data_IF_304615022800
#
_entry.id   IF_304615022800
#
_cell.length_a   1.000
_cell.length_b   1.000
_cell.length_c   1.000
_cell.angle_alpha   90.00
_cell.angle_beta   90.00
_cell.angle_gamma   90.00
#
_symmetry.space_group_name_H-M   'P 1'
#
loop_
_entity.id
_entity.type
_entity.pdbx_description
1 polymer ?
#
# COMPACT_ATOMS: atom_id res chain seq x y z
N UNK A 1 -16.22 -26.20 -47.81
CA UNK A 1 -15.65 -27.59 -47.68
C UNK A 1 -15.64 -28.78 -48.51
N UNK A 2 -14.57 -28.96 -48.96
CA UNK A 2 -14.41 -29.64 -49.84
C UNK A 2 -14.42 -30.99 -49.19
N UNK A 3 -15.19 -31.88 -50.38
CA UNK A 3 -15.77 -33.15 -50.10
C UNK A 3 -15.08 -33.95 -49.76
N UNK A 4 -15.10 -34.51 -48.62
CA UNK A 4 -13.94 -36.01 -48.50
C UNK A 4 -14.33 -37.31 -49.45
N UNK A 5 -13.71 -37.97 -50.07
CA UNK A 5 -14.80 -38.66 -51.29
C UNK A 5 -13.42 -39.77 -51.13
N UNK A 6 -12.19 -39.92 -50.37
CA UNK A 6 -11.36 -40.71 -50.15
C UNK A 6 -10.51 -41.34 -48.96
N UNK A 7 -10.07 -42.62 -48.90
CA UNK A 7 -9.57 -42.78 -47.24
C UNK A 7 -8.05 -41.96 -47.20
N UNK A 8 -7.30 -41.68 -48.49
CA UNK A 8 -6.56 -40.64 -48.05
C UNK A 8 -6.85 -39.04 -47.74
N UNK A 9 -8.00 -38.63 -48.09
CA UNK A 9 -8.82 -37.22 -48.26
C UNK A 9 -9.09 -37.19 -46.55
N UNK A 10 -9.62 -38.12 -46.01
CA UNK A 10 -10.09 -38.55 -44.62
C UNK A 10 -8.97 -38.84 -43.57
N UNK A 11 -7.97 -39.50 -43.58
CA UNK A 11 -6.54 -39.05 -43.22
C UNK A 11 -5.55 -37.99 -42.96
N UNK A 12 -5.58 -37.34 -44.53
CA UNK A 12 -5.14 -35.83 -43.97
C UNK A 12 -5.69 -35.06 -43.57
N UNK A 13 -7.00 -34.37 -43.65
CA UNK A 13 -7.95 -33.92 -42.93
C UNK A 13 -8.07 -34.20 -41.20
N UNK A 14 -8.10 -35.93 -41.01
CA UNK A 14 -7.80 -36.07 -39.42
C UNK A 14 -6.37 -35.23 -38.68
N UNK A 15 -5.18 -35.35 -39.64
CA UNK A 15 -3.79 -34.91 -39.51
C UNK A 15 -4.16 -33.15 -39.54
N UNK A 16 -4.58 -32.64 -40.91
CA UNK A 16 -5.01 -31.27 -40.10
C UNK A 16 -5.64 -30.61 -39.15
N UNK A 17 -6.86 -31.16 -38.59
CA UNK A 17 -7.39 -31.15 -37.78
C UNK A 17 -6.87 -31.21 -36.15
N UNK A 18 -6.16 -32.56 -36.08
CA UNK A 18 -5.14 -32.18 -34.88
C UNK A 18 -4.46 -31.32 -34.60
N UNK A 19 -3.55 -31.04 -36.01
CA UNK A 19 -2.53 -29.68 -35.96
C UNK A 19 -3.19 -28.83 -35.36
N UNK A 20 -4.64 -28.46 -35.89
CA UNK A 20 -5.34 -26.87 -35.55
C UNK A 20 -5.89 -27.21 -33.98
N UNK A 21 -6.12 -28.36 -33.54
CA UNK A 21 -6.45 -28.67 -32.36
C UNK A 21 -5.57 -28.18 -30.93
N UNK A 22 -4.93 -29.06 -31.84
CA UNK A 22 -3.08 -28.67 -30.57
C UNK A 22 -3.04 -27.39 -30.68
N UNK A 23 -2.79 -26.44 -31.29
CA UNK A 23 -2.43 -24.94 -32.04
C UNK A 23 -3.61 -24.47 -30.82
N UNK A 24 -4.88 -24.74 -31.05
CA UNK A 24 -5.98 -24.13 -30.28
C UNK A 24 -5.88 -24.04 -28.48
N UNK A 25 -5.86 -25.63 -28.71
CA UNK A 25 -5.46 -25.96 -26.97
C UNK A 25 -4.12 -25.09 -26.71
N UNK A 26 -3.11 -24.79 -27.21
CA UNK A 26 -1.97 -24.03 -26.64
C UNK A 26 -2.09 -22.59 -26.57
N UNK A 27 -3.23 -22.43 -27.78
CA UNK A 27 -3.57 -20.47 -27.27
C UNK A 27 -4.35 -20.56 -26.16
N UNK A 28 -5.21 -21.27 -26.02
CA UNK A 28 -6.66 -21.05 -24.84
C UNK A 28 -5.27 -21.04 -23.48
N UNK A 29 -4.66 -22.24 -23.38
CA UNK A 29 -3.57 -22.77 -21.84
C UNK A 29 -2.41 -21.21 -21.93
N UNK A 30 -2.40 -20.49 -23.04
CA UNK A 30 -1.18 -19.40 -22.56
C UNK A 30 -2.45 -18.23 -22.68
N UNK A 31 -3.48 -18.31 -22.82
CA UNK A 31 -4.76 -17.36 -22.95
C UNK A 31 -4.90 -17.08 -21.00
N UNK A 32 -5.31 -18.15 -20.61
CA UNK A 32 -5.67 -18.41 -19.28
C UNK A 32 -4.69 -17.91 -18.66
N UNK A 33 -3.34 -18.62 -18.28
CA UNK A 33 -2.31 -18.11 -17.91
C UNK A 33 -2.31 -16.59 -17.52
N UNK A 34 -2.64 -16.17 -18.98
CA UNK A 34 -2.53 -14.27 -18.66
C UNK A 34 -3.67 -13.73 -17.78
N UNK A 35 -4.42 -14.04 -17.74
CA UNK A 35 -6.33 -14.13 -17.62
C UNK A 35 -5.50 -14.28 -15.80
N UNK A 36 -5.64 -15.39 -15.43
CA UNK A 36 -4.56 -15.54 -14.11
C UNK A 36 -3.63 -14.55 -13.94
N UNK A 37 -2.77 -14.45 -14.55
CA UNK A 37 -1.70 -13.38 -14.32
C UNK A 37 -2.17 -12.10 -14.01
N UNK A 38 -3.17 -11.14 -14.99
CA UNK A 38 -4.28 -9.86 -14.83
C UNK A 38 -4.63 -9.92 -13.74
N UNK A 39 -5.39 -10.91 -12.91
CA UNK A 39 -6.28 -11.50 -11.90
C UNK A 39 -5.53 -11.43 -10.64
N UNK A 40 -3.88 -11.31 -10.17
CA UNK A 40 -3.08 -11.39 -9.30
C UNK A 40 -3.52 -9.92 -8.85
N UNK A 41 -3.34 -9.43 -7.33
CA UNK A 41 -3.94 -8.46 -6.98
C UNK A 41 -2.77 -7.78 -7.10
N UNK A 42 -1.42 -7.93 -7.02
CA UNK A 42 -0.36 -7.52 -7.50
C UNK A 42 -0.43 -6.40 -9.11
N UNK A 43 -1.01 -6.87 -9.72
CA UNK A 43 -1.26 -6.69 -11.32
C UNK A 43 -2.60 -5.77 -12.10
N UNK A 44 -3.64 -5.78 -10.54
CA UNK A 44 -4.65 -5.08 -10.20
C UNK A 44 -4.47 -3.83 -9.97
N UNK A 45 -3.77 -3.99 -8.73
CA UNK A 45 -3.19 -2.56 -8.49
C UNK A 45 -2.48 -2.20 -9.46
N UNK A 46 -1.22 -2.81 -10.02
CA UNK A 46 -0.33 -2.11 -11.39
C UNK A 46 -1.24 -1.45 -12.14
N UNK A 47 -2.31 -1.67 -12.64
CA UNK A 47 -3.18 -1.29 -13.32
C UNK A 47 -3.79 -0.07 -12.92
N UNK A 48 -4.64 -0.05 -11.66
CA UNK A 48 -5.17 0.87 -11.22
C UNK A 48 -4.14 2.22 -10.78
N UNK A 49 -3.13 2.18 -10.35
CA UNK A 49 -1.90 3.28 -10.64
C UNK A 49 -1.71 3.70 -11.52
N UNK A 50 -1.23 3.08 -12.60
CA UNK A 50 -1.01 3.10 -14.09
C UNK A 50 -2.11 4.44 -14.61
N UNK A 51 -3.78 3.77 -14.65
CA UNK A 51 -4.36 4.41 -14.51
C UNK A 51 -4.85 6.00 -13.77
N UNK A 52 -4.70 5.92 -12.91
CA UNK A 52 -4.79 6.49 -11.93
C UNK A 52 -3.59 7.74 -12.32
N UNK A 53 -2.74 7.83 -12.94
CA UNK A 53 -1.40 8.71 -12.77
C UNK A 53 -1.72 9.42 -14.38
N UNK A 54 -2.79 8.81 -15.09
CA UNK A 54 -3.29 9.29 -16.26
C UNK A 54 -4.59 10.56 -15.95
N UNK A 55 -4.89 10.43 -15.03
CA UNK A 55 -5.75 11.42 -14.51
C UNK A 55 -5.35 12.70 -13.57
N UNK A 56 -5.84 13.99 -13.41
CA UNK A 56 -5.38 14.72 -12.68
C UNK A 56 -5.75 14.61 -11.76
N UNK A 57 -7.13 14.56 -11.44
CA UNK A 57 -7.87 14.18 -10.20
C UNK A 57 -8.02 13.12 -9.08
N UNK A 58 -7.47 11.91 -9.89
CA UNK A 58 -6.79 10.70 -9.12
C UNK A 58 -5.93 10.90 -8.71
N UNK A 59 -4.60 11.53 -8.85
CA UNK A 59 -3.71 11.89 -8.64
C UNK A 59 -3.74 12.74 -7.40
N UNK A 60 -4.69 13.37 -7.05
CA UNK A 60 -4.50 13.85 -5.78
C UNK A 60 -5.53 13.51 -4.99
N UNK A 61 -6.44 12.57 -5.27
CA UNK A 61 -6.76 11.73 -4.30
C UNK A 61 -5.69 10.58 -3.60
N UNK A 62 -4.71 9.96 -4.50
CA UNK A 62 -4.08 9.12 -4.09
C UNK A 62 -3.34 10.14 -3.46
N UNK A 63 -2.30 11.10 -3.43
CA UNK A 63 -1.66 11.69 -2.55
C UNK A 63 -2.59 11.90 -1.49
N UNK A 64 -3.70 12.62 -1.60
CA UNK A 64 -4.63 12.75 0.15
C UNK A 64 -4.75 10.99 1.42
N UNK A 65 -4.74 10.67 0.03
CA UNK A 65 -5.29 9.06 0.98
C UNK A 65 -3.76 8.66 1.48
N UNK A 66 -2.74 8.35 0.54
CA UNK A 66 -1.16 8.16 0.98
C UNK A 66 -0.91 8.84 2.49
N UNK A 67 -1.45 10.36 2.67
CA UNK A 67 -1.04 11.20 3.59
C UNK A 67 -2.12 10.54 4.79
N UNK A 68 -3.32 10.80 4.66
CA UNK A 68 -4.04 10.14 5.36
C UNK A 68 -3.83 8.95 5.50
N UNK A 69 -3.58 8.14 5.25
CA UNK A 69 -2.73 6.65 5.36
C UNK A 69 -1.51 7.07 6.56
N UNK A 70 -0.57 7.27 5.64
CA UNK A 70 1.05 7.75 6.97
C UNK A 70 0.29 8.29 7.94
N UNK A 71 0.03 9.34 8.08
CA UNK A 71 -0.55 10.36 8.88
C UNK A 71 -1.60 9.45 9.94
N UNK A 72 -2.35 8.10 9.57
CA UNK A 72 -3.21 7.38 10.61
C UNK A 72 -2.48 6.37 11.10
N UNK A 73 -1.10 5.95 10.20
CA UNK A 73 -0.07 5.11 11.04
C UNK A 73 0.78 5.60 11.60
N UNK A 74 1.09 7.18 11.58
CA UNK A 74 2.13 7.73 12.81
C UNK A 74 1.28 7.49 13.81
N UNK A 75 0.28 8.40 13.97
CA UNK A 75 -1.09 8.34 14.30
C UNK A 75 -1.05 7.19 15.28
N UNK A 76 -1.10 5.65 14.52
CA UNK A 76 -1.14 4.43 15.10
C UNK A 76 0.02 4.21 16.12
N UNK A 77 1.24 4.59 15.33
CA UNK A 77 2.45 4.22 16.36
C UNK A 77 2.22 4.88 17.67
N UNK A 78 2.01 6.44 17.05
CA UNK A 78 2.22 7.15 19.07
C UNK A 78 1.03 6.85 19.77
N UNK A 79 -0.14 7.07 19.02
CA UNK A 79 -1.22 6.88 20.29
C UNK A 79 -1.52 4.94 20.56
N UNK A 80 -1.34 4.38 19.98
CA UNK A 80 -2.28 2.69 19.92
C UNK A 80 -1.00 1.89 19.97
N UNK A 81 0.00 2.30 19.72
CA UNK A 81 1.34 1.31 19.70
C UNK A 81 2.23 1.86 21.16
N UNK A 82 1.30 2.55 22.20
CA UNK A 82 1.20 3.02 23.58
C UNK A 82 1.72 1.90 24.54
N UNK A 83 1.40 0.33 24.38
CA UNK A 83 1.34 -0.16 25.60
C UNK A 83 2.46 -1.37 25.53
N UNK A 84 3.27 -1.43 24.84
CA UNK A 84 4.49 -2.64 24.95
C UNK A 84 5.99 -2.09 23.66
N UNK A 85 6.12 -0.80 23.01
CA UNK A 85 7.39 -1.09 22.02
C UNK A 85 8.27 0.12 22.99
N UNK A 86 9.76 -1.05 22.60
CA UNK A 86 11.01 0.32 23.41
C UNK A 86 11.16 1.57 21.98
N UNK A 87 10.50 1.76 20.79
CA UNK A 87 10.36 2.84 20.48
C UNK A 87 9.50 4.05 21.08
N UNK A 88 8.69 4.06 21.98
CA UNK A 88 8.41 4.83 23.46
C UNK A 88 9.54 5.61 23.96
N UNK A 89 10.26 4.75 24.32
CA UNK A 89 11.22 5.33 24.96
C UNK A 89 12.09 5.83 24.63
N UNK A 90 12.51 6.14 23.10
CA UNK A 90 13.56 6.38 22.22
C UNK A 90 12.93 7.89 22.06
N UNK A 91 11.73 7.88 21.85
CA UNK A 91 11.02 8.87 21.38
C UNK A 91 10.73 10.01 22.51
N UNK A 92 10.54 9.21 23.90
CA UNK A 92 10.15 9.96 24.99
C UNK A 92 11.43 10.40 25.49
N UNK A 93 12.52 9.58 25.48
CA UNK A 93 14.03 10.49 25.75
C UNK A 93 14.30 11.36 25.22
N UNK A 94 14.05 11.38 23.47
CA UNK A 94 14.55 12.18 22.81
C UNK A 94 13.59 13.66 23.51
N UNK A 95 12.73 13.29 23.52
CA UNK A 95 11.84 14.36 23.65
C UNK A 95 12.26 15.60 25.18
N UNK A 96 12.42 14.58 25.92
CA UNK A 96 12.93 15.03 27.38
C UNK A 96 14.27 15.44 27.63
N UNK A 97 15.35 15.01 26.34
CA UNK A 97 16.58 15.46 26.48
C UNK A 97 16.27 16.48 25.43
N UNK A 98 15.71 16.82 24.96
CA UNK A 98 15.43 18.16 24.04
C UNK A 98 15.04 19.32 24.75
N UNK A 99 13.69 19.05 25.73
CA UNK A 99 13.01 19.71 26.70
C UNK A 99 14.36 20.17 27.34
N UNK A 100 14.50 19.56 28.36
CA UNK A 100 15.80 19.64 29.68
C UNK A 100 16.99 20.41 29.08
N UNK A 101 17.51 20.06 27.43
CA UNK A 101 18.35 20.70 26.95
C UNK A 101 18.17 22.35 27.09
N UNK A 102 16.81 23.02 26.86
CA UNK A 102 16.47 24.09 26.77
C UNK A 102 16.41 24.39 28.19
N UNK A 103 15.42 23.66 29.08
CA UNK A 103 15.31 24.18 29.99
C UNK A 103 17.21 24.69 31.09
N UNK A 104 18.09 23.62 30.97
CA UNK A 104 18.85 23.71 31.18
C UNK A 104 19.70 25.11 30.47
N UNK A 105 19.64 25.72 29.94
CA UNK A 105 20.07 26.87 29.11
C UNK A 105 19.40 28.06 29.73
N UNK A 106 18.06 27.70 30.02
CA UNK A 106 17.31 28.72 30.75
C UNK A 106 16.72 28.65 31.75
N UNK A 107 16.88 28.64 32.86
CA UNK A 107 16.72 27.89 34.22
C UNK A 107 15.24 28.89 35.12
N UNK A 108 15.19 30.12 34.40
CA UNK A 108 14.09 30.88 34.85
C UNK A 108 13.10 30.41 33.92
N UNK A 109 13.08 29.81 33.06
CA UNK A 109 12.08 29.08 32.40
C UNK A 109 11.34 28.47 33.10
N UNK A 110 11.99 27.60 33.88
CA UNK A 110 11.68 26.04 34.82
C UNK A 110 10.60 27.20 35.75
N UNK A 111 11.20 28.31 36.70
CA UNK A 111 10.65 28.85 37.56
C UNK A 111 9.16 29.50 37.05
N UNK A 112 9.34 30.48 35.67
CA UNK A 112 7.95 30.67 35.64
C UNK A 112 7.10 29.43 34.69
N UNK A 113 7.26 28.77 34.22
CA UNK A 113 6.46 27.57 33.72
C UNK A 113 6.04 26.27 35.12
N UNK A 114 6.90 26.66 35.89
CA UNK A 114 6.44 25.46 37.18
C UNK A 114 5.61 26.86 37.61
N UNK A 115 5.65 28.13 38.21
CA UNK A 115 4.98 29.07 38.72
C UNK A 115 3.38 29.17 38.36
N UNK A 116 3.32 29.39 36.71
CA UNK A 116 2.35 29.34 35.82
C UNK A 116 1.37 27.87 36.11
N UNK A 117 1.80 26.90 36.17
CA UNK A 117 1.28 25.57 36.40
C UNK A 117 0.59 25.39 37.92
N UNK A 118 1.61 25.69 38.73
CA UNK A 118 1.27 25.92 40.35
C UNK A 118 -0.03 26.52 40.48
N UNK A 119 -0.19 28.31 39.67
CA UNK A 119 -1.23 29.06 39.83
C UNK A 119 -2.27 28.48 39.11
N UNK A 120 -1.58 27.44 37.93
CA UNK A 120 -3.05 27.01 37.41
C UNK A 120 -3.95 25.94 38.34
N UNK A 121 -3.03 25.27 39.10
CA UNK A 121 -4.00 24.14 40.30
C UNK A 121 -3.88 24.53 41.31
N UNK A 122 -3.67 25.95 41.57
CA UNK A 122 -4.03 26.43 42.85
C UNK A 122 -5.05 27.17 42.74
N UNK A 123 -5.25 27.47 41.54
CA UNK A 123 -6.50 28.67 41.32
C UNK A 123 -7.68 27.83 40.45
N UNK A 124 -8.03 26.45 41.58
CA UNK A 124 -9.34 25.74 41.56
C UNK A 124 -9.82 26.00 42.91
N UNK A 125 -11.13 26.18 42.86
CA UNK A 125 -11.78 25.85 44.35
C UNK A 125 -12.25 25.03 44.24
#
# INVERSE_FOLDING_TARGET
MQKIDSSAGLRNAIIQLEIQRADEERMIKEQAILAVDRLKPINLIKSAFKSSTESPVLSENIFSTSVGLTAGYISKLLFQSVTRSPVKKLIGTLLMFGVTKVIMKNPDAIKSFGNKFLKIFKKKP
#
